data_IF_008344227129
#
_entry.id   IF_008344227129
#
_cell.length_a   1.000
_cell.length_b   1.000
_cell.length_c   1.000
_cell.angle_alpha   90.00
_cell.angle_beta   90.00
_cell.angle_gamma   90.00
#
_symmetry.space_group_name_H-M   'P 1'
#
loop_
_entity.id
_entity.type
_entity.pdbx_description
1 polymer ?
#
# COMPACT_ATOMS: atom_id res chain seq x y z
N UNK A 1 -14.53 12.65 -4.88
CA UNK A 1 -15.70 11.57 -5.36
C UNK A 1 -16.84 12.79 -6.06
N UNK A 2 -16.91 13.72 -5.34
CA UNK A 2 -18.16 14.32 -6.35
C UNK A 2 -17.06 15.30 -7.17
N UNK A 3 -16.21 15.51 -7.23
CA UNK A 3 -15.32 15.77 -8.67
C UNK A 3 -15.39 15.05 -9.41
N UNK A 4 -14.73 14.15 -9.37
CA UNK A 4 -14.82 12.50 -10.04
C UNK A 4 -16.80 12.60 -11.15
N UNK A 5 -17.59 12.19 -10.24
CA UNK A 5 -18.88 12.34 -10.22
C UNK A 5 -19.37 13.60 -11.17
N UNK A 6 -19.30 14.61 -10.83
CA UNK A 6 -19.34 16.01 -11.65
C UNK A 6 -18.95 15.39 -12.76
N UNK A 7 -17.74 14.92 -13.22
CA UNK A 7 -16.90 14.99 -14.62
C UNK A 7 -17.42 13.80 -15.81
N UNK A 8 -18.64 13.16 -14.76
CA UNK A 8 -18.95 12.01 -15.20
C UNK A 8 -18.08 10.60 -15.23
N UNK A 9 -17.69 10.41 -14.14
CA UNK A 9 -17.10 9.24 -13.68
C UNK A 9 -18.01 9.22 -12.59
N UNK A 10 -19.09 8.34 -12.70
CA UNK A 10 -19.92 8.08 -11.34
C UNK A 10 -19.75 6.70 -10.51
N UNK A 11 -18.96 5.82 -10.68
CA UNK A 11 -18.47 4.90 -9.58
C UNK A 11 -17.54 5.00 -8.85
N UNK A 12 -17.28 6.30 -8.33
CA UNK A 12 -15.97 7.00 -7.59
C UNK A 12 -16.26 6.61 -6.02
N UNK A 13 -15.49 6.38 -5.25
CA UNK A 13 -16.18 5.72 -4.35
C UNK A 13 -14.52 6.44 -3.12
N UNK A 14 -14.73 6.71 -2.23
CA UNK A 14 -13.60 7.51 -1.28
C UNK A 14 -13.19 6.12 0.21
N UNK A 15 -11.95 6.48 0.49
CA UNK A 15 -11.35 5.72 1.74
C UNK A 15 -12.14 6.52 3.36
N UNK A 16 -12.58 7.65 3.26
CA UNK A 16 -12.91 8.21 3.93
C UNK A 16 -11.86 8.87 5.11
N UNK A 17 -10.70 8.76 4.67
CA UNK A 17 -9.17 9.19 5.78
C UNK A 17 -8.77 8.41 6.00
N UNK A 18 -9.25 7.06 5.97
CA UNK A 18 -8.05 5.52 6.03
C UNK A 18 -7.52 5.26 5.10
N UNK A 19 -5.82 4.76 5.00
CA UNK A 19 -5.47 3.84 4.17
C UNK A 19 -6.21 2.64 3.91
N UNK A 20 -6.64 2.84 2.07
CA UNK A 20 -6.98 1.18 1.98
C UNK A 20 -6.05 0.10 2.04
N UNK A 21 -7.16 -0.82 2.89
CA UNK A 21 -6.67 -1.82 3.38
C UNK A 21 -7.51 -3.06 3.26
N UNK A 22 -7.82 -4.09 3.92
CA UNK A 22 -8.65 -5.20 3.47
C UNK A 22 -9.67 -5.24 3.86
N UNK A 23 -10.52 -4.55 4.79
CA UNK A 23 -11.60 -4.05 4.39
C UNK A 23 -12.32 -3.46 3.48
N UNK A 24 -11.60 -2.33 2.98
CA UNK A 24 -11.73 -1.84 1.52
C UNK A 24 -12.24 -2.63 0.47
N UNK A 25 -11.10 -4.15 0.01
CA UNK A 25 -10.99 -4.91 -0.72
C UNK A 25 -12.34 -5.51 -0.58
N UNK A 26 -12.94 -6.28 0.74
CA UNK A 26 -13.51 -6.56 0.56
C UNK A 26 -15.04 -6.30 0.23
N UNK A 27 -15.63 -5.14 0.59
CA UNK A 27 -16.54 -4.07 -0.09
C UNK A 27 -16.26 -3.76 -1.24
N UNK A 28 -15.22 -3.58 -2.13
CA UNK A 28 -15.33 -3.26 -3.82
C UNK A 28 -15.55 -4.45 -4.23
N UNK A 29 -14.78 -5.78 -3.61
CA UNK A 29 -15.11 -7.05 -4.52
C UNK A 29 -17.18 -7.23 -4.56
N UNK A 30 -17.44 -6.82 -3.07
CA UNK A 30 -18.92 -7.43 -2.87
C UNK A 30 -20.00 -6.29 -3.92
N UNK A 31 -18.98 -5.42 -4.13
CA UNK A 31 -19.84 -4.18 -5.33
C UNK A 31 -19.65 -4.70 -6.80
N UNK A 32 -18.14 -5.07 -7.28
CA UNK A 32 -18.05 -5.46 -8.38
C UNK A 32 -18.52 -7.11 -8.94
N UNK A 33 -18.88 -7.66 -7.64
CA UNK A 33 -18.88 -8.65 -8.20
C UNK A 33 -17.39 -9.94 -8.21
N UNK A 34 -17.30 -11.12 -8.75
CA UNK A 34 -16.09 -11.96 -9.60
C UNK A 34 -16.36 -11.41 -10.80
N UNK A 35 -16.57 -10.24 -11.25
CA UNK A 35 -16.74 -9.90 -12.49
C UNK A 35 -14.91 -10.15 -13.44
N UNK A 36 -14.74 -10.94 -13.72
CA UNK A 36 -13.10 -10.49 -14.28
C UNK A 36 -12.71 -9.39 -15.39
N UNK A 37 -14.10 -8.55 -15.74
CA UNK A 37 -14.25 -7.61 -16.82
C UNK A 37 -14.11 -6.27 -16.13
N UNK A 38 -14.41 -6.52 -14.97
CA UNK A 38 -14.35 -5.54 -13.57
C UNK A 38 -13.15 -4.47 -13.87
N UNK A 39 -13.26 -3.80 -13.51
CA UNK A 39 -11.86 -2.73 -13.20
C UNK A 39 -11.68 -2.01 -12.20
N UNK A 40 -10.93 -1.66 -11.37
CA UNK A 40 -10.50 -1.11 -9.93
C UNK A 40 -9.55 -0.30 -10.57
N UNK A 41 -9.63 1.08 -10.03
CA UNK A 41 -8.54 2.36 -10.52
C UNK A 41 -8.59 3.00 -9.65
N UNK A 42 -7.47 2.95 -8.98
CA UNK A 42 -7.00 3.82 -7.64
C UNK A 42 -6.06 5.01 -8.39
N UNK A 43 -6.73 6.26 -7.82
CA UNK A 43 -6.22 7.31 -7.79
C UNK A 43 -5.56 8.12 -6.90
N UNK A 44 -4.29 8.43 -7.09
CA UNK A 44 -3.63 9.02 -6.15
C UNK A 44 -2.73 10.15 -6.78
N UNK A 45 -2.51 11.39 -5.66
CA UNK A 45 -1.83 12.57 -6.22
C UNK A 45 -0.07 11.92 -6.41
N UNK A 46 0.36 12.91 -7.21
CA UNK A 46 1.43 12.28 -8.04
C UNK A 46 2.46 12.84 -7.19
N UNK A 47 2.51 13.00 -5.81
CA UNK A 47 3.67 13.02 -4.87
C UNK A 47 3.55 11.59 -4.10
N UNK A 48 5.06 11.90 -3.43
CA UNK A 48 5.79 10.84 -2.94
C UNK A 48 4.44 9.62 -1.90
N UNK A 49 3.88 10.71 -1.13
CA UNK A 49 2.62 9.97 -0.27
C UNK A 49 1.71 8.97 -1.14
N UNK A 50 1.13 9.82 -2.30
CA UNK A 50 0.64 9.31 -3.44
C UNK A 50 1.61 7.71 -4.12
N UNK A 51 2.14 7.92 -4.42
CA UNK A 51 3.11 6.84 -4.74
C UNK A 51 3.28 5.27 -3.53
N UNK A 52 3.37 5.78 -1.78
CA UNK A 52 3.14 4.90 -0.77
C UNK A 52 2.10 4.52 -1.11
N UNK A 53 0.84 4.89 -1.04
CA UNK A 53 -0.57 4.32 -0.91
C UNK A 53 -0.87 3.49 -1.97
N UNK A 54 -0.12 3.59 -3.37
CA UNK A 54 -0.15 2.58 -4.58
C UNK A 54 1.01 1.81 -4.17
N UNK A 55 1.81 1.44 -3.83
CA UNK A 55 2.60 0.39 -3.18
C UNK A 55 1.90 -0.66 -2.29
N UNK A 56 1.03 0.30 -1.42
CA UNK A 56 -0.10 -0.22 -0.26
C UNK A 56 -0.76 -0.91 -1.40
N UNK A 57 -1.85 -0.10 -1.92
CA UNK A 57 -2.93 -0.72 -2.36
C UNK A 57 -2.74 -2.01 -3.34
N UNK A 58 -1.32 -2.01 -3.79
CA UNK A 58 -0.74 -3.15 -4.36
C UNK A 58 -0.83 -4.19 -3.50
N UNK A 59 -0.37 -4.08 -2.22
CA UNK A 59 -0.32 -5.92 -1.47
C UNK A 59 -1.80 -6.58 -1.20
N UNK A 60 -2.91 -5.81 -1.60
CA UNK A 60 -3.81 -6.34 -1.77
C UNK A 60 -3.80 -6.82 -3.42
N UNK A 61 -3.91 -6.37 -4.30
CA UNK A 61 -3.69 -6.74 -5.90
C UNK A 61 -4.40 -8.02 -6.08
N UNK A 62 -3.83 -9.39 -5.42
CA UNK A 62 -3.88 -10.62 -5.69
C UNK A 62 -5.64 -11.31 -5.07
N UNK A 63 -5.89 -9.76 -4.24
CA UNK A 63 -7.48 -10.45 -3.79
C UNK A 63 -8.27 -10.04 -4.75
N UNK A 64 -7.95 -9.02 -6.13
CA UNK A 64 -8.84 -8.74 -6.90
C UNK A 64 -9.00 -9.82 -7.95
N UNK A 65 -10.19 -10.07 -8.27
CA UNK A 65 -10.73 -10.85 -10.01
C UNK A 65 -10.57 -9.99 -10.55
N UNK A 66 -10.86 -8.69 -10.62
CA UNK A 66 -11.26 -7.39 -11.14
C UNK A 66 -9.61 -6.61 -11.73
N UNK A 67 -9.18 -6.51 -12.89
CA UNK A 67 -7.96 -5.76 -13.02
C UNK A 67 -7.91 -4.22 -12.57
N UNK A 68 -6.75 -4.19 -12.08
CA UNK A 68 -6.46 -3.34 -11.16
C UNK A 68 -5.32 -2.15 -11.57
N UNK A 69 -5.58 -0.99 -11.76
CA UNK A 69 -4.95 0.22 -12.21
C UNK A 69 -4.60 1.48 -11.55
N UNK A 70 -3.71 2.05 -12.01
CA UNK A 70 -3.32 3.44 -11.15
C UNK A 70 -3.73 4.44 -12.42
N UNK A 71 -4.22 5.96 -11.74
CA UNK A 71 -4.37 7.05 -12.84
C UNK A 71 -3.44 7.98 -11.45
N UNK A 72 -2.37 8.60 -11.71
CA UNK A 72 -1.58 9.68 -10.86
C UNK A 72 -1.71 10.87 -11.78
N UNK A 73 -1.83 11.75 -10.39
CA UNK A 73 -1.66 13.25 -11.48
C UNK A 73 -0.80 13.91 -11.34
N UNK A 74 0.07 14.06 -12.83
CA UNK A 74 1.65 14.34 -12.71
C UNK A 74 1.84 15.53 -12.03
N UNK A 75 0.70 16.70 -12.04
CA UNK A 75 1.23 17.88 -11.07
C UNK A 75 1.34 17.90 -9.86
N UNK A 76 0.21 17.07 -9.11
CA UNK A 76 -0.05 17.03 -7.51
C UNK A 76 -1.26 17.56 -7.13
N UNK A 77 -1.95 18.16 -7.87
CA UNK A 77 -2.89 18.28 -7.54
C UNK A 77 -4.40 17.16 -7.58
N UNK A 78 -5.11 17.50 -6.20
CA UNK A 78 -5.87 16.24 -5.97
C UNK A 78 -6.91 16.33 -6.99
N UNK A 79 -7.63 15.35 -6.87
CA UNK A 79 -8.77 15.51 -8.06
C UNK A 79 -9.98 16.69 -8.34
N UNK A 80 -9.98 17.27 -7.11
CA UNK A 80 -11.08 18.61 -6.67
C UNK A 80 -10.27 20.29 -7.34
N UNK A 81 -9.41 19.89 -7.00
CA UNK A 81 -7.86 21.31 -7.50
C UNK A 81 -7.74 20.90 -8.89
N UNK A 82 -7.60 19.43 -9.64
CA UNK A 82 -7.44 19.54 -11.07
C UNK A 82 -8.90 19.79 -11.63
N UNK A 83 -10.01 19.55 -11.23
CA UNK A 83 -11.12 19.70 -11.74
C UNK A 83 -11.20 21.12 -12.03
N UNK A 84 -11.15 22.09 -10.63
CA UNK A 84 -11.11 23.50 -10.72
C UNK A 84 -10.31 24.46 -11.26
N UNK A 85 -8.85 23.80 -11.59
CA UNK A 85 -8.43 24.28 -12.76
C UNK A 85 -8.08 23.73 -14.09
N UNK A 86 -8.63 22.70 -14.61
CA UNK A 86 -8.46 21.92 -15.61
C UNK A 86 -9.81 22.05 -16.23
N UNK A 87 -10.37 22.14 -15.55
CA UNK A 87 -11.94 21.17 -15.99
C UNK A 87 -12.59 20.42 -15.83
N UNK A 88 -13.64 19.63 -16.13
CA UNK A 88 -14.16 17.90 -16.37
C UNK A 88 -13.25 17.28 -17.02
N UNK A 89 -12.99 17.72 -18.27
CA UNK A 89 -12.29 16.58 -19.01
C UNK A 89 -10.90 16.34 -18.77
N UNK A 90 -10.73 17.14 -17.81
CA UNK A 90 -8.79 16.51 -16.53
C UNK A 90 -9.16 15.27 -16.11
N UNK A 91 -10.31 15.32 -15.43
CA UNK A 91 -10.52 13.49 -14.43
C UNK A 91 -10.78 12.91 -15.72
N UNK A 92 -11.82 13.63 -16.48
CA UNK A 92 -11.77 12.06 -17.77
C UNK A 92 -10.45 11.38 -18.46
N UNK A 93 -9.41 12.56 -18.85
CA UNK A 93 -8.21 12.40 -19.26
C UNK A 93 -7.50 11.44 -17.98
N UNK A 94 -7.25 11.82 -16.80
CA UNK A 94 -6.99 11.16 -15.81
C UNK A 94 -6.95 10.01 -16.07
N UNK A 95 -8.41 9.18 -15.68
CA UNK A 95 -8.94 8.29 -15.37
C UNK A 95 -8.88 7.30 -17.03
N UNK A 96 -8.25 7.88 -17.83
CA UNK A 96 -8.15 7.06 -18.99
C UNK A 96 -6.80 7.34 -19.37
N UNK A 97 -6.02 7.98 -19.22
CA UNK A 97 -4.37 7.59 -19.28
C UNK A 97 -3.97 6.53 -17.85
N UNK A 98 -5.14 6.08 -16.97
CA UNK A 98 -4.54 5.41 -16.51
C UNK A 98 -3.66 4.30 -16.94
N UNK A 99 -2.80 3.45 -16.13
CA UNK A 99 -1.81 2.02 -16.27
C UNK A 99 -1.92 1.18 -15.07
N UNK A 100 -1.77 -0.03 -15.77
CA UNK A 100 -1.75 -1.22 -14.91
C UNK A 100 -1.11 -1.29 -13.56
N UNK A 101 -1.68 -1.50 -12.45
CA UNK A 101 -0.80 -1.25 -11.10
C UNK A 101 0.37 -2.12 -11.06
N UNK A 102 0.12 -3.20 -11.26
CA UNK A 102 1.92 -3.84 -11.73
C UNK A 102 2.73 -3.13 -12.52
N UNK A 103 2.55 -2.58 -13.38
CA UNK A 103 3.33 -2.00 -14.45
C UNK A 103 3.96 -0.49 -13.64
N UNK A 104 2.56 0.22 -13.19
CA UNK A 104 3.29 1.29 -12.15
C UNK A 104 4.00 1.22 -11.07
N UNK A 105 3.72 0.09 -10.12
CA UNK A 105 4.59 -0.64 -8.82
C UNK A 105 6.23 -0.88 -9.58
N UNK A 106 6.53 -1.82 -10.96
CA UNK A 106 7.33 -1.80 -11.06
C UNK A 106 8.02 -1.21 -11.47
N UNK A 107 8.01 0.10 -12.12
CA UNK A 107 8.43 1.32 -12.73
C UNK A 107 8.58 2.31 -11.57
N UNK A 108 8.39 2.12 -10.79
CA UNK A 108 8.38 2.98 -9.29
C UNK A 108 9.84 2.16 -8.93
N UNK A 109 9.69 1.07 -8.49
CA UNK A 109 10.41 0.05 -7.87
C UNK A 109 12.07 0.28 -8.61
N UNK A 110 12.22 0.18 -9.96
CA UNK A 110 13.11 0.28 -10.78
C UNK A 110 14.21 2.03 -10.81
N UNK A 111 13.14 2.79 -10.55
CA UNK A 111 13.24 4.40 -10.54
C UNK A 111 14.43 4.50 -9.41
N UNK A 112 14.41 3.60 -8.56
CA UNK A 112 14.99 4.11 -7.66
C UNK A 112 16.72 3.78 -7.13
N UNK A 113 17.16 2.85 -8.82
CA UNK A 113 18.20 2.31 -9.24
C UNK A 113 19.17 3.40 -10.04
N UNK A 114 19.98 3.89 -10.30
CA UNK A 114 20.97 4.34 -11.11
C UNK A 114 20.94 2.76 -12.17
N UNK A 115 20.51 3.02 -13.11
CA UNK A 115 20.26 1.97 -14.56
C UNK A 115 21.62 2.02 -14.77
N UNK A 116 22.28 3.45 -15.19
CA UNK A 116 24.04 3.48 -15.77
C UNK A 116 25.06 2.55 -14.92
N UNK A 117 24.72 2.14 -13.97
CA UNK A 117 25.54 0.94 -13.33
C UNK A 117 25.29 -0.11 -13.24
N UNK A 118 26.42 -0.98 -13.07
CA UNK A 118 26.12 -2.34 -13.41
C UNK A 118 25.47 -3.01 -12.05
N UNK A 119 25.43 -2.30 -10.49
CA UNK A 119 25.19 -2.53 -9.74
C UNK A 119 24.14 -2.38 -9.36
N UNK A 120 23.56 -0.77 -9.81
CA UNK A 120 22.19 -0.55 -9.93
C UNK A 120 21.10 -1.35 -11.04
N UNK A 121 21.47 -1.64 -11.70
CA UNK A 121 20.79 -2.66 -12.90
C UNK A 121 20.79 -3.88 -11.87
N UNK A 122 21.40 -4.38 -11.43
CA UNK A 122 21.20 -6.09 -10.75
C UNK A 122 20.44 -5.64 -9.38
N UNK A 123 20.29 -4.31 -8.68
CA UNK A 123 19.35 -4.13 -7.53
C UNK A 123 18.29 -3.77 -8.13
N UNK A 124 18.10 -3.19 -9.37
CA UNK A 124 16.58 -3.08 -10.10
C UNK A 124 16.22 -4.49 -10.33
N UNK A 125 16.73 -5.17 -11.11
CA UNK A 125 16.30 -6.57 -11.36
C UNK A 125 15.63 -7.36 -9.84
N UNK A 126 16.76 -7.60 -9.20
CA UNK A 126 16.14 -8.03 -8.10
C UNK A 126 14.69 -7.45 -7.03
N UNK A 127 14.78 -5.91 -7.16
CA UNK A 127 13.39 -5.34 -6.34
C UNK A 127 12.51 -5.63 -7.32
N UNK A 128 12.85 -5.53 -8.81
CA UNK A 128 11.38 -5.93 -9.70
C UNK A 128 11.18 -7.39 -9.63
N UNK A 129 11.79 -8.21 -9.12
CA UNK A 129 11.93 -9.79 -8.84
C UNK A 129 10.55 -9.92 -7.96
N UNK A 130 11.43 -9.53 -6.76
CA UNK A 130 10.18 -9.35 -5.70
C UNK A 130 8.75 -8.89 -6.29
N UNK A 131 8.43 -8.24 -6.82
CA UNK A 131 6.87 -7.66 -7.58
C UNK A 131 6.38 -8.88 -8.17
N UNK A 132 7.73 -9.09 -9.20
CA UNK A 132 6.83 -10.17 -10.43
C UNK A 132 7.01 -11.75 -9.30
N UNK A 133 7.08 -11.99 -8.23
CA UNK A 133 7.21 -13.23 -7.65
C UNK A 133 5.63 -13.39 -7.19
N UNK A 134 4.61 -12.16 -6.80
CA UNK A 134 3.35 -12.06 -6.59
C UNK A 134 2.69 -12.25 -7.73
N UNK A 135 2.43 -12.10 -9.00
CA UNK A 135 2.04 -12.58 -10.08
C UNK A 135 1.95 -14.17 -10.43
N UNK A 136 0.57 -14.42 -10.30
CA UNK A 136 0.15 -15.79 -10.59
C UNK A 136 -0.42 -16.15 -11.79
N UNK A 137 -0.47 -15.26 -12.40
CA UNK A 137 -0.68 -15.47 -14.31
C UNK A 137 0.60 -15.54 -14.80
N UNK A 138 0.60 -17.20 -15.74
CA UNK A 138 1.87 -17.33 -15.95
C UNK A 138 2.19 -16.43 -17.68
N UNK A 139 0.99 -16.16 -18.50
CA UNK A 139 0.80 -15.54 -19.50
C UNK A 139 1.46 -13.98 -19.13
N UNK A 140 0.78 -13.35 -18.44
CA UNK A 140 0.67 -11.72 -17.56
C UNK A 140 2.46 -11.83 -17.12
N UNK A 141 3.11 -12.72 -16.48
CA UNK A 141 4.05 -13.25 -16.15
C UNK A 141 5.29 -12.98 -17.07
N UNK A 142 5.23 -13.42 -18.10
CA UNK A 142 6.14 -13.69 -19.46
C UNK A 142 6.07 -12.35 -19.72
N UNK A 143 5.05 -11.21 -20.25
CA UNK A 143 5.20 -10.16 -20.51
C UNK A 143 5.65 -9.27 -19.49
N UNK A 144 5.59 -9.32 -18.29
CA UNK A 144 6.00 -8.31 -17.55
C UNK A 144 7.85 -9.05 -17.64
N UNK A 145 8.22 -9.99 -17.43
CA UNK A 145 9.76 -10.42 -17.91
C UNK A 145 10.40 -9.53 -18.89
N UNK A 146 9.10 -9.67 -19.84
CA UNK A 146 9.64 -8.94 -21.26
C UNK A 146 9.86 -7.23 -20.81
N UNK A 147 8.61 -6.17 -20.54
CA UNK A 147 9.32 -5.20 -20.01
C UNK A 147 10.04 -4.80 -18.86
N UNK A 148 10.19 -5.93 -18.18
CA UNK A 148 11.21 -5.34 -16.80
C UNK A 148 12.81 -5.62 -17.75
N UNK A 149 13.07 -6.69 -18.14
CA UNK A 149 14.48 -7.20 -19.28
C UNK A 149 14.47 -5.62 -19.96
N UNK A 150 13.63 -5.39 -21.14
CA UNK A 150 13.99 -4.30 -22.07
C UNK A 150 13.93 -2.49 -21.13
N UNK A 151 13.20 -2.53 -20.06
CA UNK A 151 13.68 -0.95 -19.01
C UNK A 151 14.92 -1.27 -18.12
N UNK A 152 15.89 -2.36 -17.94
CA UNK A 152 16.53 -2.20 -17.04
C UNK A 152 18.02 -2.46 -18.23
N UNK A 153 18.14 -3.09 -19.57
CA UNK A 153 18.65 -2.97 -20.76
C UNK A 153 19.63 -4.93 -20.20
N UNK A 154 18.59 -5.66 -19.53
CA UNK A 154 19.36 -6.76 -19.59
C UNK A 154 18.79 -8.19 -20.37
N UNK A 155 18.93 -9.31 -19.91
CA UNK A 155 19.14 -10.75 -20.64
C UNK A 155 17.48 -10.78 -19.77
N UNK A 156 16.28 -11.80 -20.43
CA UNK A 156 14.87 -12.07 -20.01
C UNK A 156 15.14 -13.16 -19.10
N UNK A 157 16.33 -13.73 -19.09
CA UNK A 157 16.54 -15.19 -18.71
C UNK A 157 17.24 -15.17 -16.88
N UNK A 158 18.07 -13.46 -16.89
CA UNK A 158 18.15 -12.68 -15.93
C UNK A 158 17.42 -12.77 -14.86
N UNK A 159 16.45 -12.21 -15.36
CA UNK A 159 14.62 -12.03 -15.05
C UNK A 159 14.02 -13.06 -14.15
N UNK A 160 14.39 -13.58 -15.42
CA UNK A 160 13.35 -15.19 -15.14
C UNK A 160 14.26 -16.14 -13.56
N UNK A 161 15.70 -15.78 -13.78
CA UNK A 161 16.49 -16.57 -12.76
C UNK A 161 16.09 -15.89 -11.21
N UNK A 162 16.13 -14.52 -11.42
CA UNK A 162 15.87 -13.55 -10.13
C UNK A 162 14.43 -14.11 -10.19
N UNK A 163 13.55 -13.80 -10.21
CA UNK A 163 11.69 -13.93 -10.17
C UNK A 163 11.90 -15.72 -9.35
N UNK A 164 12.39 -16.80 -9.93
CA UNK A 164 12.40 -17.98 -9.34
C UNK A 164 13.60 -18.11 -8.20
N UNK A 165 14.64 -17.05 -7.97
CA UNK A 165 15.14 -16.97 -6.49
C UNK A 165 13.83 -16.28 -5.28
N UNK A 166 13.43 -14.90 -5.76
CA UNK A 166 12.23 -14.10 -4.93
C UNK A 166 11.14 -15.37 -4.47
N UNK A 167 10.77 -15.96 -5.71
CA UNK A 167 9.33 -16.93 -4.98
C UNK A 167 10.06 -18.30 -4.13
N UNK A 168 11.71 -18.46 -4.43
CA UNK A 168 11.94 -19.77 -3.08
C UNK A 168 12.23 -19.17 -1.95
N UNK A 169 12.45 -17.61 -1.71
CA UNK A 169 12.67 -17.14 -0.65
C UNK A 169 11.85 -15.62 -0.41
N UNK A 170 10.44 -15.86 -0.19
CA UNK A 170 10.00 -14.29 -0.04
C UNK A 170 10.11 -13.53 1.04
N UNK A 171 10.72 -12.45 0.90
CA UNK A 171 10.45 -11.64 1.89
C UNK A 171 9.35 -11.52 2.47
N UNK A 172 9.21 -11.80 3.84
CA UNK A 172 8.35 -11.30 4.73
C UNK A 172 7.46 -10.05 4.36
N UNK A 173 6.51 -9.39 3.97
CA UNK A 173 5.97 -8.21 3.05
C UNK A 173 5.62 -8.01 4.95
N UNK A 174 5.66 -6.69 4.95
CA UNK A 174 5.38 -6.07 6.02
C UNK A 174 4.72 -5.98 6.93
N UNK A 175 3.88 -6.91 6.78
CA UNK A 175 2.63 -7.49 7.88
C UNK A 175 3.12 -7.95 9.10
N UNK A 176 4.44 -8.57 9.61
CA UNK A 176 4.45 -9.17 10.59
C UNK A 176 5.54 -8.44 11.69
N UNK A 177 5.75 -6.94 11.25
CA UNK A 177 6.93 -6.60 12.30
C UNK A 177 5.43 -5.82 13.52
N UNK A 178 4.98 -6.63 14.05
CA UNK A 178 4.10 -6.00 14.92
C UNK A 178 3.91 -6.90 16.16
N UNK A 179 4.89 -8.30 15.90
CA UNK A 179 4.75 -9.39 16.67
C UNK A 179 5.99 -8.92 17.47
N UNK A 180 6.15 -8.47 18.64
CA UNK A 180 6.97 -8.81 19.10
C UNK A 180 7.32 -9.96 20.39
N UNK A 181 8.22 -10.45 19.99
CA UNK A 181 8.08 -11.92 20.93
C UNK A 181 8.26 -11.99 22.34
N UNK A 182 7.21 -12.54 22.73
CA UNK A 182 6.89 -12.40 24.90
C UNK A 182 8.04 -13.40 25.01
N UNK A 183 8.91 -12.89 25.45
CA UNK A 183 9.77 -13.55 26.31
C UNK A 183 9.23 -14.80 27.51
N UNK A 184 9.93 -15.82 27.23
CA UNK A 184 9.57 -17.00 28.14
C UNK A 184 9.04 -16.78 29.69
N UNK A 185 7.95 -17.14 30.47
CA UNK A 185 7.62 -16.69 31.76
C UNK A 185 8.42 -16.82 32.50
N UNK A 186 8.73 -16.12 33.53
CA UNK A 186 9.40 -16.46 34.96
C UNK A 186 8.72 -17.53 35.96
N UNK A 187 9.05 -18.68 36.46
CA UNK A 187 8.59 -19.80 36.62
C UNK A 187 8.52 -18.86 38.70
N UNK A 188 7.52 -19.25 38.75
CA UNK A 188 6.79 -19.31 40.55
C UNK A 188 8.29 -19.98 41.03
N UNK A 189 8.84 -18.68 42.05
CA UNK A 189 8.98 -19.57 43.65
C UNK A 189 8.39 -18.53 44.91
N UNK A 190 8.40 -19.38 46.23
CA UNK A 190 7.42 -19.89 46.92
C UNK A 190 7.61 -18.77 47.77
N UNK A 191 5.84 -18.64 48.48
CA UNK A 191 5.18 -17.97 49.60
C UNK A 191 6.09 -18.04 50.74
N UNK A 192 6.81 -17.54 51.27
CA UNK A 192 6.77 -16.80 53.06
C UNK A 192 5.58 -15.76 53.83
N UNK A 193 5.10 -16.02 55.04
CA UNK A 193 4.44 -15.27 55.19
C UNK A 193 4.38 -14.48 56.37
N UNK A 194 3.74 -13.70 56.99
CA UNK A 194 3.75 -13.22 57.87
C UNK A 194 4.03 -11.85 58.22
N UNK A 195 3.14 -10.67 58.90
CA UNK A 195 2.97 -10.29 59.84
C UNK A 195 1.93 -9.05 60.01
N UNK A 196 0.93 -9.18 60.60
CA UNK A 196 0.27 -7.81 61.34
C UNK A 196 0.49 -7.01 61.51
N UNK A 197 -0.33 -5.80 61.38
CA UNK A 197 -0.73 -4.94 62.41
C UNK A 197 -1.04 -3.40 62.05
N UNK A 198 -1.48 -2.97 62.67
CA UNK A 198 -2.70 -1.53 62.13
C UNK A 198 -2.18 0.01 62.40
N UNK A 199 -2.76 0.95 61.54
CA UNK A 199 -2.35 2.37 61.81
C UNK A 199 -3.30 3.03 60.83
N UNK A 200 -4.40 3.57 61.69
CA UNK A 200 -5.04 4.58 61.67
C UNK A 200 -4.10 5.87 61.22
N UNK A 201 -5.19 6.85 60.45
CA UNK A 201 -5.08 8.35 60.60
C UNK A 201 -5.82 9.16 59.21
N UNK A 202 -6.76 9.43 59.21
CA UNK A 202 -7.47 10.53 59.50
C UNK A 202 -7.50 12.06 58.96
N UNK A 203 -7.83 11.80 57.66
CA UNK A 203 -8.35 13.60 57.87
C UNK A 203 -7.37 14.65 57.51
N UNK A 204 -7.71 15.32 56.15
CA UNK A 204 -9.13 16.34 56.24
C UNK A 204 -8.66 17.21 54.97
N UNK A 205 -9.83 17.69 54.15
CA UNK A 205 -10.48 18.63 53.71
C UNK A 205 -9.76 20.35 53.86
N UNK A 206 -9.70 21.32 52.79
CA UNK A 206 -10.32 22.25 52.24
C UNK A 206 -10.19 22.22 50.54
N UNK A 207 -11.57 22.62 49.87
CA UNK A 207 -12.11 24.08 50.04
C UNK A 207 -11.64 24.96 50.08
N UNK A 208 -11.08 25.61 48.88
CA UNK A 208 -11.61 27.28 48.35
C UNK A 208 -11.21 27.23 46.83
N UNK A 209 -11.71 28.04 46.14
CA UNK A 209 -12.88 29.39 45.87
C UNK A 209 -12.20 30.71 45.41
N UNK A 210 -12.96 31.14 44.11
CA UNK A 210 -12.57 32.54 43.56
C UNK A 210 -11.73 33.01 42.65
N UNK A 211 -12.05 33.00 41.39
CA UNK A 211 -12.77 34.52 41.24
C UNK A 211 -11.62 35.71 40.20
N UNK A 212 -12.20 35.33 39.61
CA UNK A 212 -12.18 36.99 38.45
C UNK A 212 -10.74 37.07 38.41
N UNK A 213 -10.79 37.08 36.68
CA UNK A 213 -11.45 38.47 35.85
C UNK A 213 -11.31 38.56 34.29
#
# INVERSE_FOLDING_TARGET
VMAAQLSGVTQAVATCGTAFGAEHVKIVRRLLGDDPSGQVIFTFDGDEAGQKAALKAFEFESEFTAQTFVAVEPSGLDPNDLRLEKGDGAIRELIEGRKPLFEFVITTAIGQFDLDTVEGRIAAVKASAEVLAGIRDRNSLSHYHRFVAGRIGVDIDEVEAAVKTARRHPRATGADRGRSPQGPGQTAGPRQGQGAGPGRGQARFAEDAGNTE
#
